data_IF_671676046961
#
_entry.id   IF_671676046961
#
_cell.length_a   1.000
_cell.length_b   1.000
_cell.length_c   1.000
_cell.angle_alpha   90.00
_cell.angle_beta   90.00
_cell.angle_gamma   90.00
#
_symmetry.space_group_name_H-M   'P 1'
#
loop_
_entity.id
_entity.type
_entity.pdbx_description
1 polymer ?
#
# COMPACT_ATOMS: atom_id res chain seq x y z
N UNK A 1 -41.40 -19.55 -63.21
CA UNK A 1 -40.45 -19.87 -62.17
C UNK A 1 -39.63 -18.91 -61.79
N UNK A 2 -39.99 -18.47 -60.37
CA UNK A 2 -38.73 -17.58 -59.86
C UNK A 2 -38.00 -17.77 -58.80
N UNK A 3 -36.70 -17.73 -58.90
CA UNK A 3 -35.54 -18.23 -57.87
C UNK A 3 -35.31 -17.23 -57.07
N UNK A 4 -35.84 -17.11 -55.60
CA UNK A 4 -35.32 -16.43 -54.60
C UNK A 4 -34.21 -16.24 -54.39
N UNK A 5 -33.12 -15.75 -54.54
CA UNK A 5 -31.80 -15.34 -53.84
C UNK A 5 -32.10 -14.83 -52.56
N UNK A 6 -31.47 -16.03 -51.48
CA UNK A 6 -31.24 -14.92 -50.10
C UNK A 6 -29.99 -14.75 -49.77
N UNK A 7 -29.92 -13.55 -49.58
CA UNK A 7 -28.55 -13.09 -49.11
C UNK A 7 -28.06 -13.47 -47.60
N UNK A 8 -27.63 -14.37 -47.31
CA UNK A 8 -27.33 -14.22 -45.44
C UNK A 8 -26.41 -13.01 -45.46
N UNK A 9 -26.65 -11.97 -44.79
CA UNK A 9 -25.62 -10.46 -44.32
C UNK A 9 -25.00 -11.09 -42.96
N UNK A 10 -23.99 -11.51 -42.98
CA UNK A 10 -22.95 -12.00 -42.08
C UNK A 10 -22.72 -11.12 -41.30
N UNK A 11 -23.30 -10.37 -40.55
CA UNK A 11 -22.74 -9.54 -39.36
C UNK A 11 -21.87 -9.94 -38.26
N UNK A 12 -20.37 -9.70 -38.29
CA UNK A 12 -19.95 -10.10 -37.43
C UNK A 12 -19.97 -8.89 -36.03
N UNK A 13 -19.60 -9.53 -35.13
CA UNK A 13 -20.18 -8.74 -33.98
C UNK A 13 -18.66 -8.35 -33.82
N UNK A 14 -18.24 -6.25 -33.60
CA UNK A 14 -17.34 -5.52 -33.32
C UNK A 14 -17.05 -6.32 -31.96
N UNK A 15 -16.64 -6.80 -31.64
CA UNK A 15 -15.64 -6.88 -30.54
C UNK A 15 -15.24 -5.27 -29.99
N UNK A 16 -15.79 -4.97 -29.02
CA UNK A 16 -15.14 -3.92 -27.93
C UNK A 16 -14.28 -4.51 -27.10
N UNK A 17 -13.27 -3.68 -27.15
CA UNK A 17 -11.73 -3.76 -26.91
C UNK A 17 -11.83 -3.11 -25.29
N UNK A 18 -12.67 -3.37 -24.20
CA UNK A 18 -12.87 -2.45 -23.27
C UNK A 18 -10.89 -2.15 -23.21
N UNK A 19 -10.54 -1.38 -23.11
CA UNK A 19 -8.75 -0.49 -22.85
C UNK A 19 -9.32 -0.22 -21.16
N UNK A 20 -9.19 -1.26 -20.83
CA UNK A 20 -9.09 -0.73 -18.56
C UNK A 20 -8.36 0.10 -19.39
N UNK A 21 -8.38 1.16 -18.95
CA UNK A 21 -7.20 2.37 -18.57
C UNK A 21 -7.20 2.15 -17.41
N UNK A 22 -6.11 1.39 -16.97
CA UNK A 22 -5.75 1.42 -15.62
C UNK A 22 -4.78 3.01 -15.98
N UNK A 23 -5.67 3.43 -15.30
CA UNK A 23 -4.96 4.76 -14.90
C UNK A 23 -4.29 4.44 -13.69
N UNK A 24 -2.40 4.70 -13.73
CA UNK A 24 -1.49 4.18 -13.16
C UNK A 24 -1.74 5.46 -11.74
N UNK A 25 -2.28 4.72 -10.47
CA UNK A 25 -2.32 5.89 -9.62
C UNK A 25 -1.22 6.28 -9.00
N UNK A 26 -0.12 6.87 -9.87
CA UNK A 26 0.70 7.72 -9.24
C UNK A 26 0.58 8.92 -9.14
N UNK A 27 -0.27 9.70 -8.16
CA UNK A 27 -0.33 10.86 -7.69
C UNK A 27 1.04 11.64 -8.49
N UNK A 28 0.14 13.19 -8.78
CA UNK A 28 0.87 14.00 -9.38
C UNK A 28 1.64 14.78 -8.67
N UNK A 29 2.66 14.58 -8.52
CA UNK A 29 3.00 15.19 -7.21
C UNK A 29 3.12 16.89 -7.31
N UNK A 30 2.96 17.32 -8.61
CA UNK A 30 2.87 18.53 -8.91
C UNK A 30 1.64 19.09 -8.35
N UNK A 31 0.80 18.60 -7.93
CA UNK A 31 -0.57 19.00 -7.44
C UNK A 31 -0.60 18.30 -6.40
N UNK A 32 0.18 18.22 -5.13
CA UNK A 32 0.12 17.86 -4.01
C UNK A 32 0.40 19.92 -3.41
N UNK A 33 -0.70 20.09 -2.58
CA UNK A 33 -0.83 20.88 -1.51
C UNK A 33 -0.10 20.77 -0.29
N UNK A 34 1.28 20.77 -0.57
CA UNK A 34 2.13 20.51 0.96
C UNK A 34 1.79 21.92 1.97
N UNK A 35 1.25 22.82 1.30
CA UNK A 35 0.91 23.70 2.28
C UNK A 35 -0.34 23.68 3.34
N UNK A 36 -1.28 22.88 3.12
CA UNK A 36 -2.27 22.80 4.77
C UNK A 36 -1.87 21.67 5.29
N UNK A 37 -0.57 21.16 5.57
CA UNK A 37 -0.82 19.87 6.08
C UNK A 37 -0.30 20.31 7.49
N UNK A 38 -1.05 19.21 8.48
CA UNK A 38 -0.63 19.48 9.60
C UNK A 38 0.49 19.25 10.42
N UNK A 39 1.74 19.92 11.09
CA UNK A 39 2.80 19.64 11.91
C UNK A 39 2.74 18.43 12.65
N UNK A 40 3.70 17.83 11.71
CA UNK A 40 4.47 16.03 12.12
C UNK A 40 4.09 15.93 13.95
N UNK A 41 4.57 17.01 14.34
CA UNK A 41 3.94 16.88 16.07
C UNK A 41 2.87 16.52 16.29
N UNK A 42 1.87 16.96 15.63
CA UNK A 42 0.58 16.86 15.80
C UNK A 42 0.27 15.64 15.64
N UNK A 43 0.43 15.06 14.61
CA UNK A 43 0.17 13.77 14.29
C UNK A 43 1.28 12.20 15.19
N UNK A 44 2.23 12.75 15.90
CA UNK A 44 2.94 11.92 16.55
C UNK A 44 2.07 11.95 18.23
N UNK A 45 1.52 13.08 18.43
CA UNK A 45 1.16 13.17 19.65
C UNK A 45 0.13 12.51 19.52
N UNK A 46 -0.62 11.86 18.44
CA UNK A 46 -1.62 11.33 18.19
C UNK A 46 -1.59 9.64 18.56
N UNK A 47 -0.52 10.10 17.05
CA UNK A 47 0.21 8.37 17.23
C UNK A 47 0.50 7.39 18.68
N UNK A 48 0.85 8.22 19.81
CA UNK A 48 1.55 8.14 21.29
C UNK A 48 0.58 7.90 21.96
N UNK A 49 -0.65 8.87 21.91
CA UNK A 49 -1.77 8.52 22.46
C UNK A 49 -2.42 7.15 21.84
N UNK A 50 -2.35 6.91 20.91
CA UNK A 50 -2.50 5.17 20.27
C UNK A 50 -1.85 4.27 20.45
N UNK A 51 -0.63 4.41 19.97
CA UNK A 51 0.08 3.65 20.62
C UNK A 51 1.18 4.02 21.74
N UNK A 52 1.21 3.62 22.88
CA UNK A 52 2.40 4.31 23.56
C UNK A 52 3.38 3.30 23.86
N UNK A 53 4.73 4.25 23.17
CA UNK A 53 6.05 3.59 22.53
C UNK A 53 6.86 4.94 22.43
N UNK A 54 7.86 4.49 21.75
CA UNK A 54 9.13 5.31 21.29
C UNK A 54 9.02 4.88 19.48
N UNK A 55 9.10 6.03 19.05
CA UNK A 55 8.82 5.66 17.52
C UNK A 55 10.56 5.60 17.01
N UNK A 56 10.28 4.91 16.12
CA UNK A 56 11.67 4.04 15.43
C UNK A 56 12.12 5.27 14.36
N UNK A 57 11.21 5.51 13.21
CA UNK A 57 10.87 5.88 12.04
C UNK A 57 9.78 6.88 11.73
N UNK A 58 10.03 7.50 10.68
CA UNK A 58 8.85 8.37 10.05
C UNK A 58 9.33 8.60 8.90
N UNK A 59 8.27 8.52 7.95
CA UNK A 59 7.76 8.56 6.87
C UNK A 59 6.71 8.91 6.52
N UNK A 60 6.78 9.94 5.58
CA UNK A 60 5.98 10.97 4.36
C UNK A 60 5.71 10.18 3.58
N UNK A 61 4.50 9.63 3.32
CA UNK A 61 3.83 8.79 1.67
C UNK A 61 2.72 9.80 1.22
N UNK A 62 2.40 9.67 0.44
CA UNK A 62 1.34 9.98 -0.61
C UNK A 62 0.67 8.54 -1.06
N UNK A 63 -0.44 8.68 -0.54
CA UNK A 63 -1.87 7.46 -0.38
C UNK A 63 -2.66 8.24 -1.63
N UNK A 64 -2.65 7.84 -2.98
CA UNK A 64 -3.71 8.02 -3.73
C UNK A 64 -3.80 10.03 -3.44
N UNK A 65 -4.00 10.88 -3.55
CA UNK A 65 -3.84 12.31 -3.40
C UNK A 65 -3.47 12.80 -2.29
N UNK A 66 -4.01 11.80 -1.45
CA UNK A 66 -4.08 12.11 0.41
C UNK A 66 -2.36 12.15 1.22
N UNK A 67 -1.94 13.33 1.58
CA UNK A 67 -0.66 12.95 2.00
C UNK A 67 -0.79 12.20 3.58
N UNK A 68 0.48 11.20 4.06
CA UNK A 68 0.01 10.43 5.14
C UNK A 68 1.49 10.33 5.89
N UNK A 69 2.07 11.08 6.94
CA UNK A 69 2.52 10.67 7.87
C UNK A 69 2.31 9.20 8.50
N UNK A 70 3.37 8.24 8.55
CA UNK A 70 3.53 7.36 8.86
C UNK A 70 4.87 6.92 9.90
N UNK A 71 4.49 5.91 11.35
CA UNK A 71 5.35 6.67 12.54
C UNK A 71 5.62 4.91 12.62
N UNK A 72 6.71 4.48 12.78
CA UNK A 72 6.68 2.84 13.54
C UNK A 72 6.95 3.06 15.33
N UNK A 73 5.76 2.42 15.49
CA UNK A 73 6.39 2.93 16.79
C UNK A 73 6.75 1.82 18.09
N UNK A 74 7.50 1.18 18.47
CA UNK A 74 7.93 0.42 19.33
C UNK A 74 7.03 0.64 20.89
N UNK A 75 6.17 -0.29 21.01
CA UNK A 75 5.34 -0.25 21.81
C UNK A 75 5.87 -0.67 23.23
N UNK A 76 5.10 -0.02 24.21
CA UNK A 76 5.89 -0.21 25.85
C UNK A 76 5.59 -1.47 26.14
N UNK A 77 4.09 -1.64 25.92
CA UNK A 77 3.03 -2.41 26.25
C UNK A 77 3.78 -4.42 25.92
N UNK A 78 3.92 -4.50 24.72
CA UNK A 78 3.98 -5.11 24.43
C UNK A 78 5.78 -5.75 23.62
N UNK A 79 6.11 -4.65 23.00
CA UNK A 79 7.14 -4.69 22.44
C UNK A 79 7.43 -4.83 21.14
N UNK A 80 6.21 -5.27 20.12
CA UNK A 80 5.90 -4.73 18.90
C UNK A 80 5.95 -3.28 18.79
N UNK A 81 6.74 -3.48 16.96
CA UNK A 81 6.55 -2.07 16.45
C UNK A 81 4.73 -2.12 15.51
N UNK A 82 4.38 -1.01 16.07
CA UNK A 82 3.25 -0.81 15.15
C UNK A 82 3.92 0.52 14.00
N UNK A 83 3.05 0.19 13.03
CA UNK A 83 2.58 1.70 12.11
C UNK A 83 1.53 1.76 11.89
N UNK A 84 1.70 3.40 12.63
CA UNK A 84 0.25 4.04 13.12
C UNK A 84 0.73 5.31 11.82
N UNK A 85 -0.30 4.90 10.57
CA UNK A 85 -0.93 6.47 10.07
C UNK A 85 -1.32 7.99 9.82
N UNK A 86 -0.77 8.77 9.92
CA UNK A 86 -1.67 10.17 10.23
C UNK A 86 -2.26 10.70 9.02
N UNK A 87 -3.56 11.17 8.37
CA UNK A 87 -3.88 11.92 7.42
C UNK A 87 -3.12 13.14 7.76
N UNK A 88 -2.18 13.50 7.09
CA UNK A 88 -1.58 14.89 7.19
C UNK A 88 -2.34 16.24 7.08
N UNK A 89 -3.44 16.11 6.18
CA UNK A 89 -4.73 17.14 5.74
C UNK A 89 -5.43 17.36 7.22
N UNK A 90 -5.94 16.68 7.40
CA UNK A 90 -7.12 16.06 8.62
C UNK A 90 -6.22 16.07 10.04
N UNK A 91 -5.23 15.70 10.24
CA UNK A 91 -4.42 15.57 11.48
C UNK A 91 -5.25 14.83 12.54
N UNK A 92 -5.58 13.46 12.01
CA UNK A 92 -6.35 12.11 12.32
C UNK A 92 -5.36 10.66 12.08
N UNK A 93 -5.17 9.90 13.17
CA UNK A 93 -4.95 8.46 12.96
C UNK A 93 -5.77 7.67 12.00
N UNK A 94 -5.86 7.20 10.92
CA UNK A 94 -6.57 6.24 9.68
C UNK A 94 -6.29 5.23 9.98
N UNK A 95 -4.92 4.51 10.21
CA UNK A 95 -5.27 3.06 10.26
C UNK A 95 -3.35 3.03 11.21
N UNK A 96 -3.13 1.96 11.59
CA UNK A 96 -2.87 0.86 12.46
C UNK A 96 -2.65 -0.21 12.37
N UNK A 97 -1.27 -0.68 11.81
CA UNK A 97 -1.25 -2.20 11.94
C UNK A 97 0.17 -2.43 13.05
N UNK A 98 0.37 -4.19 12.98
CA UNK A 98 1.37 -4.48 14.05
C UNK A 98 2.13 -5.64 12.51
N UNK A 99 3.56 -5.03 13.05
CA UNK A 99 4.63 -5.74 12.76
C UNK A 99 4.60 -6.92 13.32
N UNK A 100 4.41 -7.73 12.39
CA UNK A 100 4.75 -8.99 12.96
C UNK A 100 6.17 -10.18 12.21
N UNK A 101 6.59 -10.60 12.99
CA UNK A 101 7.81 -11.84 13.11
C UNK A 101 7.47 -13.29 11.99
N UNK A 102 8.10 -13.62 10.76
CA UNK A 102 8.01 -14.54 9.79
C UNK A 102 7.21 -16.04 10.22
N UNK A 103 7.31 -15.95 11.84
CA UNK A 103 6.68 -17.08 12.61
C UNK A 103 5.85 -16.96 13.18
N UNK A 104 5.19 -15.91 13.41
CA UNK A 104 3.74 -15.27 13.66
C UNK A 104 2.60 -16.05 13.18
N UNK A 105 1.97 -16.99 14.39
CA UNK A 105 0.97 -18.56 13.68
C UNK A 105 -0.21 -17.61 13.54
N UNK A 106 -0.77 -16.59 13.89
CA UNK A 106 -2.03 -15.68 13.52
C UNK A 106 -1.79 -15.54 12.01
N UNK A 107 -0.71 -14.85 11.81
CA UNK A 107 -0.52 -14.51 10.76
C UNK A 107 -0.30 -15.69 9.30
N UNK A 108 0.45 -16.82 9.87
CA UNK A 108 0.56 -18.27 8.64
C UNK A 108 -0.67 -19.00 8.93
N UNK A 109 -1.42 -18.99 10.03
CA UNK A 109 -2.78 -19.30 10.11
C UNK A 109 -3.63 -18.62 8.67
N UNK A 110 -3.98 -17.31 8.94
CA UNK A 110 -4.64 -16.82 7.99
C UNK A 110 -4.29 -16.34 6.40
N UNK A 111 -3.08 -15.91 5.95
CA UNK A 111 -2.55 -16.00 5.07
C UNK A 111 -2.81 -17.11 4.28
N UNK A 112 -3.20 -17.10 2.93
CA UNK A 112 -3.59 -17.91 1.72
C UNK A 112 -2.52 -18.00 0.81
N UNK A 113 -1.72 -16.69 0.43
CA UNK A 113 -0.75 -16.85 -0.22
C UNK A 113 0.60 -16.59 0.00
N UNK A 114 1.91 -17.23 -0.25
CA UNK A 114 2.57 -16.80 0.23
C UNK A 114 3.38 -15.01 0.07
N UNK A 115 4.65 -15.08 0.76
CA UNK A 115 5.31 -13.80 0.76
C UNK A 115 5.74 -13.47 -0.91
N UNK A 116 6.25 -15.31 -1.05
CA UNK A 116 7.06 -14.86 -2.66
C UNK A 116 5.73 -14.38 -3.99
N UNK A 117 4.65 -15.41 -3.75
CA UNK A 117 3.51 -14.71 -4.66
C UNK A 117 3.21 -13.41 -4.69
N UNK A 118 3.30 -12.77 -3.22
CA UNK A 118 2.80 -11.14 -2.78
C UNK A 118 3.59 -10.46 -3.23
N UNK A 119 5.01 -10.79 -3.35
CA UNK A 119 6.26 -10.08 -4.01
C UNK A 119 5.92 -9.87 -5.08
N UNK A 120 5.93 -11.08 -5.76
CA UNK A 120 5.70 -11.43 -7.37
C UNK A 120 4.50 -10.30 -7.78
N UNK A 121 3.54 -10.33 -7.04
CA UNK A 121 2.64 -9.67 -7.58
C UNK A 121 2.89 -7.79 -7.80
N UNK A 122 3.15 -7.46 -6.28
CA UNK A 122 3.95 -6.37 -6.22
C UNK A 122 5.00 -5.69 -7.15
N UNK A 123 5.73 -6.21 -7.88
CA UNK A 123 6.99 -6.08 -8.56
C UNK A 123 6.54 -6.40 -10.14
N UNK A 124 5.17 -7.02 -10.28
CA UNK A 124 4.39 -7.08 -11.87
C UNK A 124 3.61 -5.76 -12.10
N UNK A 125 3.46 -4.65 -10.97
CA UNK A 125 2.47 -3.75 -11.14
C UNK A 125 3.77 -2.81 -10.72
N UNK A 126 4.75 -2.52 -9.87
CA UNK A 126 5.77 -2.09 -10.02
C UNK A 126 7.16 -2.31 -10.11
N UNK A 127 7.70 -2.20 -11.43
CA UNK A 127 8.92 -3.10 -11.20
C UNK A 127 10.57 -2.43 -10.59
N UNK A 128 10.95 -2.99 -9.95
CA UNK A 128 11.96 -3.05 -9.29
C UNK A 128 13.05 -3.41 -8.34
N UNK A 129 13.58 -3.37 -7.51
CA UNK A 129 14.69 -3.66 -6.56
C UNK A 129 13.93 -3.68 -5.60
N UNK A 130 12.91 -4.67 -4.79
CA UNK A 130 12.54 -5.06 -3.28
C UNK A 130 13.60 -4.10 -2.44
N UNK A 131 13.64 -3.40 -1.64
CA UNK A 131 14.43 -3.30 -0.20
C UNK A 131 14.27 -3.36 1.30
N UNK A 132 13.05 -3.63 1.44
CA UNK A 132 12.29 -4.37 2.76
C UNK A 132 11.00 -4.67 2.42
N UNK A 133 10.63 -5.98 2.84
CA UNK A 133 9.33 -6.24 3.07
C UNK A 133 9.15 -6.83 4.84
N UNK A 134 7.91 -7.29 4.87
CA UNK A 134 7.12 -6.68 6.41
C UNK A 134 6.08 -7.59 6.19
N UNK A 135 5.54 -8.27 7.38
CA UNK A 135 3.99 -8.30 7.15
C UNK A 135 3.64 -8.05 8.69
N UNK A 136 2.42 -7.89 8.50
CA UNK A 136 1.14 -6.69 8.98
C UNK A 136 0.55 -7.62 9.74
N UNK A 137 -0.66 -7.14 10.87
CA UNK A 137 -1.63 -7.38 11.11
C UNK A 137 -2.32 -6.03 11.47
N UNK A 138 -3.19 -6.07 11.15
CA UNK A 138 -4.36 -4.62 11.08
C UNK A 138 -5.57 -4.60 12.16
N UNK A 139 -5.37 -3.50 12.90
CA UNK A 139 -6.11 -3.61 14.08
C UNK A 139 -7.60 -4.27 13.94
N UNK A 140 -8.51 -4.44 12.70
CA UNK A 140 -9.62 -5.01 12.22
C UNK A 140 -9.09 -6.84 11.72
N UNK A 141 -8.11 -7.01 11.69
CA UNK A 141 -7.37 -8.65 11.85
C UNK A 141 -7.40 -8.86 10.07
N UNK A 142 -7.31 -7.66 9.44
CA UNK A 142 -6.52 -7.73 8.21
C UNK A 142 -5.13 -8.54 7.88
N UNK A 143 -4.40 -9.17 6.85
CA UNK A 143 -3.70 -9.45 7.26
C UNK A 143 -2.47 -9.24 6.06
N UNK A 144 -1.41 -8.33 5.87
CA UNK A 144 -0.89 -7.72 4.26
C UNK A 144 1.02 -8.28 4.28
N UNK A 145 0.87 -8.28 3.36
CA UNK A 145 2.26 -8.11 2.76
C UNK A 145 2.98 -6.89 2.52
N UNK A 146 3.83 -5.95 3.32
CA UNK A 146 4.40 -4.75 2.64
C UNK A 146 5.74 -5.31 1.95
N UNK A 147 5.83 -4.51 0.86
CA UNK A 147 6.97 -4.34 -0.04
C UNK A 147 7.64 -2.74 -0.03
N UNK A 148 8.78 -2.27 0.74
CA UNK A 148 9.78 -1.32 0.09
C UNK A 148 10.06 -1.38 -1.37
N UNK A 149 9.64 -0.87 -2.50
CA UNK A 149 10.36 -1.26 -3.89
C UNK A 149 11.17 -0.33 -4.55
N UNK A 150 12.51 0.10 -4.65
CA UNK A 150 13.30 1.10 -4.80
C UNK A 150 13.15 0.54 -6.74
N UNK A 151 12.41 1.75 -7.16
CA UNK A 151 11.97 1.67 -8.71
C UNK A 151 12.89 1.95 -9.44
N UNK A 152 13.09 1.62 -10.61
CA UNK A 152 14.16 1.33 -11.87
C UNK A 152 13.94 3.25 -12.32
N UNK A 153 13.22 4.05 -12.00
CA UNK A 153 12.89 5.76 -12.02
C UNK A 153 13.20 6.45 -10.81
N UNK A 154 14.33 5.40 -10.04
CA UNK A 154 14.84 6.42 -8.53
C UNK A 154 13.86 7.12 -8.10
N UNK A 155 12.75 6.59 -7.53
CA UNK A 155 11.68 7.04 -6.01
C UNK A 155 11.47 5.60 -5.65
N UNK A 156 11.02 5.51 -4.37
CA UNK A 156 10.59 4.54 -3.76
C UNK A 156 9.13 4.33 -3.83
N UNK A 157 8.49 3.25 -3.44
CA UNK A 157 7.51 2.91 -3.30
C UNK A 157 7.15 1.33 -2.64
N UNK A 158 6.21 1.98 -1.11
CA UNK A 158 5.34 1.11 -1.00
C UNK A 158 4.29 0.67 -1.01
N UNK A 159 4.34 -0.98 -0.97
CA UNK A 159 3.38 -1.76 -1.76
C UNK A 159 2.73 -2.75 -1.20
N UNK A 160 1.13 -2.71 -0.73
CA UNK A 160 0.56 -3.67 0.59
C UNK A 160 -0.25 -4.17 -0.13
N UNK A 161 -0.11 -5.48 -0.14
CA UNK A 161 -0.70 -6.89 -0.52
C UNK A 161 -1.47 -7.55 0.54
N UNK A 162 -2.51 -7.52 0.20
CA UNK A 162 -3.36 -8.77 1.11
C UNK A 162 -3.11 -9.97 0.96
N UNK A 163 -2.91 -10.33 2.18
CA UNK A 163 -1.96 -12.15 2.48
C UNK A 163 -2.88 -13.06 2.33
N UNK A 164 -4.53 -12.36 1.90
CA UNK A 164 -5.05 -13.93 1.66
C UNK A 164 -5.70 -13.48 0.22
N UNK A 165 -5.91 -12.66 -0.66
CA UNK A 165 -6.24 -12.95 -1.89
C UNK A 165 -5.16 -12.57 -2.97
N UNK A 166 -4.03 -11.65 -2.09
CA UNK A 166 -2.74 -11.17 -3.38
C UNK A 166 -3.21 -10.09 -3.86
N UNK A 167 -4.59 -9.41 -4.03
CA UNK A 167 -4.25 -7.96 -4.54
C UNK A 167 -3.50 -7.36 -3.50
N UNK A 168 -2.98 -6.11 -4.48
CA UNK A 168 -2.90 -5.14 -4.01
C UNK A 168 -3.86 -4.40 -3.69
N UNK A 169 -3.34 -3.47 -2.37
CA UNK A 169 -4.68 -2.67 -1.47
C UNK A 169 -3.77 -1.57 -1.38
N UNK A 170 -2.66 -1.13 -1.07
CA UNK A 170 -2.19 0.07 -1.56
C UNK A 170 -0.78 0.44 -2.71
N UNK A 171 -0.28 1.23 -3.05
CA UNK A 171 0.66 1.63 -3.45
C UNK A 171 0.83 3.01 -3.70
N UNK A 172 2.01 3.21 -2.40
CA UNK A 172 2.10 5.10 -1.96
C UNK A 172 3.92 4.88 -2.52
N UNK A 173 3.91 6.45 -3.46
CA UNK A 173 5.00 6.97 -3.37
C UNK A 173 5.58 7.83 -2.14
N UNK A 174 6.71 7.16 -1.18
CA UNK A 174 7.47 7.37 -0.59
C UNK A 174 8.17 8.80 -0.88
N UNK A 175 7.78 10.11 -0.15
CA UNK A 175 8.76 11.11 -0.82
C UNK A 175 10.05 11.43 0.40
N UNK A 176 10.36 11.11 1.85
CA UNK A 176 11.18 10.75 2.51
C UNK A 176 10.88 9.48 3.94
N UNK A 177 11.88 9.35 4.41
CA UNK A 177 12.10 8.39 5.65
C UNK A 177 13.14 9.09 5.80
N UNK A 178 12.83 9.36 7.80
CA UNK A 178 13.66 9.46 9.06
C UNK A 178 13.94 8.28 9.92
N UNK A 179 14.71 7.67 9.99
CA UNK A 179 15.10 6.81 11.04
C UNK A 179 15.76 5.55 11.08
N UNK A 180 15.15 4.71 11.34
CA UNK A 180 16.50 3.47 11.77
C UNK A 180 14.93 2.10 11.10
N UNK A 181 15.26 1.55 10.05
CA UNK A 181 14.84 0.10 10.08
C UNK A 181 15.24 -0.87 11.01
N UNK A 182 14.77 -2.20 11.82
CA UNK A 182 15.08 -2.99 12.08
C UNK A 182 15.03 -4.13 11.20
N UNK A 183 17.04 -4.26 11.17
CA UNK A 183 17.54 -5.25 9.92
C UNK A 183 16.79 -7.03 10.55
#
# INVERSE_FOLDING_TARGET
>A
MFKYFFTILLTIPTAHLFANNHKSDTADLDDIKLYDIVKVEHCLDQAYDTIPGHARKLEFKIEGDDPIYEFDIESINDGFTYNVECNAEEGFIIEVEKEVSADNKIFNSGAKISIEKAKSNAIAIHPGKVVSQEREIGMDGSLTYEFDIQTDVGYEIKVDVDAVTGKIEEANIELYEIGMEKE
#
